data_IF_848287511205
#
_entry.id   IF_848287511205
#
_cell.length_a   1.000
_cell.length_b   1.000
_cell.length_c   1.000
_cell.angle_alpha   90.00
_cell.angle_beta   90.00
_cell.angle_gamma   90.00
#
_symmetry.space_group_name_H-M   'P 1'
#
loop_
_entity.id
_entity.type
_entity.pdbx_description
1 polymer ?
#
# COMPACT_ATOMS: atom_id res chain seq x y z
N UNK A 1 -15.89 4.63 23.09
CA UNK A 1 -15.75 4.09 22.01
C UNK A 1 -14.62 2.67 22.56
N UNK A 2 -15.43 1.63 21.97
CA UNK A 2 -15.80 0.05 22.51
C UNK A 2 -13.71 -0.45 21.91
N UNK A 3 -12.89 -0.26 22.70
CA UNK A 3 -11.87 -0.54 22.25
C UNK A 3 -11.76 -2.45 21.64
N UNK A 4 -12.05 -2.97 21.73
CA UNK A 4 -12.61 -4.91 21.64
C UNK A 4 -13.30 -4.22 20.10
N UNK A 5 -14.51 -3.53 19.87
CA UNK A 5 -14.86 -3.92 18.32
C UNK A 5 -13.42 -3.07 17.40
N UNK A 6 -12.65 -1.89 18.02
CA UNK A 6 -11.67 -1.13 17.18
C UNK A 6 -10.97 -2.39 16.65
N UNK A 7 -10.52 -2.88 17.91
CA UNK A 7 -9.10 -4.32 17.69
C UNK A 7 -10.00 -5.30 16.73
N UNK A 8 -11.03 -5.87 17.29
CA UNK A 8 -11.74 -6.97 15.76
C UNK A 8 -11.87 -6.44 14.78
N UNK A 9 -12.05 -5.34 14.12
CA UNK A 9 -12.04 -4.46 13.03
C UNK A 9 -10.66 -4.26 12.40
N UNK A 10 -10.08 -3.96 13.39
CA UNK A 10 -8.55 -4.10 12.83
C UNK A 10 -7.70 -5.25 12.20
N UNK A 11 -8.12 -6.44 13.40
CA UNK A 11 -7.84 -7.66 13.03
C UNK A 11 -8.29 -7.96 11.51
N UNK A 12 -9.62 -7.66 11.45
CA UNK A 12 -10.47 -7.95 10.06
C UNK A 12 -9.80 -7.47 8.79
N UNK A 13 -9.64 -5.93 8.43
CA UNK A 13 -8.40 -5.53 7.97
C UNK A 13 -7.60 -5.87 7.45
N UNK A 14 -6.49 -6.35 8.95
CA UNK A 14 -5.28 -7.20 8.59
C UNK A 14 -5.97 -8.33 7.70
N UNK A 15 -6.50 -9.18 8.33
CA UNK A 15 -6.75 -10.16 7.73
C UNK A 15 -7.50 -10.44 6.03
N UNK A 16 -8.06 -9.47 6.07
CA UNK A 16 -8.19 -9.13 4.62
C UNK A 16 -6.71 -8.90 3.26
N UNK A 17 -5.80 -7.90 3.87
CA UNK A 17 -4.77 -7.65 3.42
C UNK A 17 -4.26 -9.27 3.09
N UNK A 18 -3.93 -9.57 4.09
CA UNK A 18 -3.23 -10.95 4.33
C UNK A 18 -3.83 -12.35 3.20
N UNK A 19 -4.64 -11.83 3.08
CA UNK A 19 -5.13 -12.73 2.38
C UNK A 19 -5.32 -12.47 0.70
N UNK A 20 -5.28 -11.12 0.33
CA UNK A 20 -4.96 -10.25 -0.61
C UNK A 20 -3.87 -10.65 -1.38
N UNK A 21 -2.71 -10.56 -0.27
CA UNK A 21 -1.03 -10.72 -0.36
C UNK A 21 -0.91 -12.13 -0.78
N UNK A 22 -1.58 -12.91 -0.10
CA UNK A 22 -1.39 -14.23 -0.53
C UNK A 22 -1.88 -14.88 -2.05
N UNK A 23 -3.09 -14.12 -2.13
CA UNK A 23 -3.63 -14.24 -3.53
C UNK A 23 -2.65 -13.84 -4.15
N UNK A 24 -2.52 -12.42 -4.65
CA UNK A 24 -1.52 -12.10 -5.72
C UNK A 24 -0.08 -12.91 -5.70
N UNK A 25 0.39 -13.53 -4.58
CA UNK A 25 1.36 -14.31 -4.72
C UNK A 25 1.08 -15.57 -5.91
N UNK A 26 -0.41 -16.74 -5.91
CA UNK A 26 -0.35 -17.22 -6.30
C UNK A 26 -0.27 -17.29 -8.06
N UNK A 27 -0.12 -16.39 -8.48
CA UNK A 27 0.09 -15.50 -10.15
C UNK A 27 1.51 -15.51 -10.41
N UNK A 28 2.42 -15.73 -8.96
CA UNK A 28 3.78 -15.58 -9.87
C UNK A 28 4.43 -16.86 -8.92
N UNK A 29 5.87 -17.96 -9.53
CA UNK A 29 6.59 -18.47 -9.03
C UNK A 29 6.32 -18.54 -7.34
N UNK A 30 6.48 -19.33 -6.61
CA UNK A 30 6.56 -19.46 -5.33
C UNK A 30 7.89 -18.80 -4.80
N UNK A 31 8.91 -19.11 -5.22
CA UNK A 31 10.01 -17.90 -4.79
C UNK A 31 9.82 -16.64 -4.79
N UNK A 32 8.87 -16.15 -5.64
CA UNK A 32 8.53 -14.70 -5.39
C UNK A 32 7.46 -14.51 -4.26
N UNK A 33 7.43 -15.08 -3.93
CA UNK A 33 5.51 -15.08 -2.57
C UNK A 33 6.30 -14.14 -2.07
N UNK A 34 7.41 -14.22 -1.07
CA UNK A 34 8.01 -13.28 0.10
C UNK A 34 8.03 -12.03 -0.51
N UNK A 35 8.29 -11.33 -1.83
CA UNK A 35 8.47 -10.16 -2.36
C UNK A 35 7.25 -9.85 -2.36
N UNK A 36 5.96 -10.55 -3.13
CA UNK A 36 4.91 -9.84 -3.01
C UNK A 36 4.24 -9.60 -2.41
N UNK A 37 4.06 -10.45 -0.98
CA UNK A 37 3.82 -10.16 0.57
C UNK A 37 4.27 -8.66 0.58
N UNK A 38 5.53 -8.51 0.56
CA UNK A 38 5.99 -7.42 1.32
C UNK A 38 5.60 -6.20 0.58
N UNK A 39 5.27 -5.84 -0.92
CA UNK A 39 4.92 -5.66 -1.21
C UNK A 39 3.48 -5.02 -0.97
N UNK A 40 2.74 -5.59 -0.77
CA UNK A 40 1.08 -5.54 -0.49
C UNK A 40 0.78 -4.73 0.66
N UNK A 41 1.86 -5.69 1.79
CA UNK A 41 1.84 -5.18 3.18
C UNK A 41 2.39 -3.96 3.17
N UNK A 42 3.80 -3.55 2.76
CA UNK A 42 4.45 -2.28 2.85
C UNK A 42 3.34 -0.78 2.01
N UNK A 43 2.43 -1.25 0.79
CA UNK A 43 1.84 -0.80 0.60
C UNK A 43 0.47 0.11 1.33
N UNK A 44 -0.06 -1.29 2.10
CA UNK A 44 -1.17 -1.22 3.95
C UNK A 44 -0.71 -0.19 4.27
N UNK A 45 0.19 -0.67 5.01
CA UNK A 45 0.79 0.20 6.17
C UNK A 45 1.14 1.53 6.15
N UNK A 46 1.41 1.95 4.80
CA UNK A 46 1.92 3.11 4.07
C UNK A 46 0.06 4.18 4.27
N UNK A 47 -0.69 3.52 3.36
CA UNK A 47 -2.27 4.20 2.82
C UNK A 47 -2.90 4.66 4.42
N UNK A 48 -3.07 2.96 5.39
CA UNK A 48 -3.14 3.62 6.62
C UNK A 48 -2.39 3.87 7.79
N UNK A 49 -1.31 4.73 7.63
CA UNK A 49 -0.47 5.64 8.30
C UNK A 49 -0.63 7.12 7.96
N UNK A 50 -1.04 6.75 6.75
CA UNK A 50 -1.39 8.07 6.13
C UNK A 50 -3.63 8.29 6.37
N UNK A 51 -4.13 7.63 7.08
CA UNK A 51 -5.48 7.52 7.37
C UNK A 51 -6.19 9.13 7.74
N UNK A 52 -4.99 10.49 7.69
CA UNK A 52 -5.27 11.72 8.20
C UNK A 52 -5.46 12.30 7.02
N UNK A 53 -5.04 11.99 5.68
CA UNK A 53 -5.46 12.63 4.15
C UNK A 53 -6.79 12.03 3.54
N UNK A 54 -7.26 11.02 4.15
CA UNK A 54 -8.29 9.93 3.71
C UNK A 54 -9.77 10.95 3.98
N UNK A 55 -10.95 10.62 3.19
CA UNK A 55 -11.86 11.90 2.94
C UNK A 55 -12.50 11.52 4.40
N UNK A 56 -12.90 12.91 4.80
CA UNK A 56 -13.23 13.09 6.14
C UNK A 56 -14.65 12.26 6.82
N UNK A 57 -15.20 11.84 7.60
CA UNK A 57 -15.83 11.05 7.74
C UNK A 57 -17.30 11.92 8.97
N UNK A 58 -18.41 11.67 9.11
CA UNK A 58 -18.87 13.07 10.45
C UNK A 58 -18.56 12.06 11.52
N UNK A 59 -18.18 12.14 12.99
CA UNK A 59 -17.95 11.62 14.14
C UNK A 59 -19.51 11.08 14.49
N UNK A 60 -19.53 9.62 15.05
CA UNK A 60 -18.06 9.14 15.93
C UNK A 60 -17.23 8.52 14.61
N UNK A 61 -18.04 8.13 13.75
CA UNK A 61 -16.98 7.31 12.83
C UNK A 61 -15.77 7.79 12.02
N UNK A 62 -15.35 9.00 12.03
CA UNK A 62 -13.81 9.65 11.95
C UNK A 62 -12.98 8.55 12.76
N UNK A 63 -13.28 8.89 13.99
CA UNK A 63 -12.52 9.09 14.82
C UNK A 63 -12.92 7.11 15.41
N UNK A 64 -13.38 6.70 15.10
CA UNK A 64 -13.55 5.01 14.89
C UNK A 64 -12.11 4.75 13.43
N UNK A 65 -12.77 5.18 12.36
CA UNK A 65 -11.66 4.92 11.65
C UNK A 65 -10.27 5.00 11.74
N UNK A 66 -9.98 6.66 12.24
CA UNK A 66 -8.90 6.61 12.59
C UNK A 66 -8.06 5.74 13.51
N UNK A 67 -8.66 5.16 14.34
CA UNK A 67 -8.31 4.51 16.04
C UNK A 67 -8.04 2.76 15.26
N UNK A 68 -8.91 2.33 14.17
CA UNK A 68 -8.81 1.57 13.23
C UNK A 68 -7.74 1.55 12.46
N UNK A 69 -7.23 1.96 11.54
CA UNK A 69 -6.58 2.46 10.64
C UNK A 69 -4.91 2.46 11.12
N UNK A 70 -4.83 3.14 12.53
CA UNK A 70 -3.90 3.34 13.62
C UNK A 70 -2.92 1.67 14.42
N UNK A 71 -4.05 0.97 14.32
CA UNK A 71 -3.98 -0.15 14.72
C UNK A 71 -3.26 -1.13 13.58
N UNK A 72 -3.99 -0.89 12.43
CA UNK A 72 -3.72 -1.74 11.30
C UNK A 72 -2.30 -1.18 10.75
N UNK A 73 -1.68 -0.07 10.95
CA UNK A 73 -0.56 0.18 10.64
C UNK A 73 0.45 -0.13 11.57
N UNK A 74 0.14 -0.27 12.72
CA UNK A 74 1.06 -0.39 14.04
C UNK A 74 1.04 -2.11 13.82
N UNK A 75 0.35 -2.71 13.68
CA UNK A 75 0.58 -4.52 13.78
C UNK A 75 0.91 -4.68 12.61
N UNK A 76 0.93 -4.46 11.18
CA UNK A 76 1.67 -4.15 9.93
C UNK A 76 2.95 -3.68 9.88
N UNK A 77 3.18 -2.79 10.53
CA UNK A 77 5.03 -2.54 10.88
C UNK A 77 5.73 -3.37 12.05
N UNK A 78 4.77 -4.21 12.88
CA UNK A 78 5.37 -4.88 14.38
C UNK A 78 5.00 -6.42 14.48
N UNK A 79 4.09 -6.46 13.76
CA UNK A 79 3.08 -8.13 14.12
C UNK A 79 4.10 -9.43 13.56
N UNK A 80 4.26 -10.46 13.47
CA UNK A 80 4.60 -11.32 13.13
C UNK A 80 4.98 -11.62 12.13
N UNK A 81 4.29 -11.11 10.67
CA UNK A 81 4.27 -11.23 9.35
C UNK A 81 5.46 -9.84 8.88
N UNK A 82 5.35 -8.88 9.87
CA UNK A 82 6.49 -8.05 9.93
C UNK A 82 7.79 -8.29 9.99
N UNK A 83 7.40 -9.16 10.40
CA UNK A 83 8.98 -9.92 11.15
C UNK A 83 9.55 -10.66 10.51
N UNK A 84 9.00 -11.89 9.82
CA UNK A 84 8.79 -12.70 8.48
C UNK A 84 9.36 -11.91 7.94
N UNK A 85 9.19 -11.14 6.91
CA UNK A 85 9.13 -10.09 5.62
C UNK A 85 10.29 -8.82 6.09
N UNK A 86 10.87 -9.08 7.15
CA UNK A 86 11.68 -7.63 7.58
C UNK A 86 12.93 -7.55 6.60
N UNK A 87 13.75 -8.32 5.99
CA UNK A 87 14.37 -8.51 4.89
C UNK A 87 13.99 -7.53 3.71
N UNK A 88 12.64 -7.93 3.15
CA UNK A 88 11.75 -7.44 2.38
C UNK A 88 11.22 -6.30 2.65
N UNK A 89 10.99 -5.64 3.80
CA UNK A 89 10.20 -4.81 3.97
C UNK A 89 11.49 -3.59 4.29
N UNK A 90 12.56 -3.45 4.90
CA UNK A 90 13.80 -2.87 4.66
C UNK A 90 14.32 -2.50 3.07
N UNK A 91 14.57 -3.53 2.82
CA UNK A 91 14.82 -3.38 1.06
C UNK A 91 13.73 -2.17 0.34
N UNK A 92 12.46 -2.52 0.01
CA UNK A 92 11.69 -1.60 0.05
C UNK A 92 11.84 0.05 0.71
N UNK A 93 11.75 -0.27 1.90
CA UNK A 93 12.07 1.03 2.50
C UNK A 93 13.32 2.19 2.02
N UNK A 94 14.31 1.22 1.58
CA UNK A 94 15.29 2.18 1.26
C UNK A 94 15.28 2.28 -0.27
N UNK A 95 14.46 1.75 -1.01
CA UNK A 95 13.90 2.23 -2.30
C UNK A 95 13.01 3.33 -2.63
N UNK A 96 12.11 3.63 -1.42
CA UNK A 96 11.26 4.59 -0.88
C UNK A 96 12.00 5.69 -0.35
N UNK A 97 12.89 6.47 -1.47
CA UNK A 97 13.03 8.15 -1.02
C UNK A 97 11.90 9.28 -1.00
N UNK A 98 11.92 9.83 0.10
CA UNK A 98 11.70 11.01 0.23
C UNK A 98 10.22 11.63 0.00
N UNK A 99 9.26 10.24 -0.92
CA UNK A 99 8.17 10.25 -1.55
C UNK A 99 6.98 10.13 -0.72
N UNK A 100 7.28 9.18 0.47
CA UNK A 100 6.31 8.51 0.79
C UNK A 100 5.25 8.76 1.97
N UNK A 101 5.54 10.30 2.40
CA UNK A 101 4.66 10.59 3.31
C UNK A 101 3.45 11.18 2.50
N UNK A 102 3.30 11.24 1.68
CA UNK A 102 2.49 11.99 0.64
C UNK A 102 2.12 11.29 -0.72
N UNK A 103 2.23 9.54 -0.66
CA UNK A 103 1.44 9.06 -1.61
C UNK A 103 0.06 8.90 -1.90
N UNK A 104 -0.91 9.22 -0.70
CA UNK A 104 -2.43 9.39 -0.80
C UNK A 104 -2.64 10.71 -1.15
N UNK A 105 -2.15 11.45 -1.36
CA UNK A 105 -2.09 13.01 -2.01
C UNK A 105 -1.34 13.20 -3.17
N UNK A 106 -0.50 12.66 -3.52
CA UNK A 106 0.75 13.40 -4.81
C UNK A 106 0.33 12.61 -5.94
N UNK A 107 0.12 12.97 -7.00
CA UNK A 107 0.15 11.36 -8.23
C UNK A 107 1.69 10.88 -8.45
N UNK A 108 2.73 12.06 -8.27
CA UNK A 108 4.03 11.73 -8.44
C UNK A 108 4.63 10.95 -7.86
N UNK A 109 4.25 11.26 -5.99
CA UNK A 109 4.69 9.54 -5.16
C UNK A 109 3.51 8.26 -5.23
N UNK A 110 2.63 8.73 -6.02
CA UNK A 110 1.93 6.97 -6.31
C UNK A 110 2.83 6.36 -7.63
N UNK A 111 3.02 7.30 -8.61
CA UNK A 111 3.46 6.81 -9.69
C UNK A 111 5.30 6.46 -9.10
N UNK A 112 5.65 7.06 -8.23
CA UNK A 112 7.12 6.81 -8.29
C UNK A 112 7.22 5.18 -7.00
N UNK A 113 6.18 5.28 -6.32
CA UNK A 113 5.74 3.95 -5.61
C UNK A 113 5.52 2.48 -6.70
N UNK A 114 5.05 3.00 -6.85
CA UNK A 114 4.70 2.30 -8.29
C UNK A 114 5.69 1.65 -9.19
N UNK A 115 6.75 2.44 -9.85
CA UNK A 115 7.95 2.55 -10.33
C UNK A 115 8.99 1.52 -9.64
N UNK A 116 8.77 1.99 -8.00
CA UNK A 116 9.70 1.24 -7.27
C UNK A 116 9.24 0.06 -6.82
N UNK A 117 8.18 -0.11 -6.72
CA UNK A 117 7.39 -2.38 -5.93
C UNK A 117 8.07 -2.74 -7.59
N UNK A 118 7.61 -2.52 -8.59
CA UNK A 118 8.11 -2.58 -10.15
C UNK A 118 9.51 -3.14 -10.04
N UNK A 119 10.17 -2.20 -9.65
CA UNK A 119 11.33 -2.55 -9.75
C UNK A 119 11.90 -3.41 -8.90
N UNK A 120 11.46 -3.11 -7.53
CA UNK A 120 11.91 -4.18 -6.72
C UNK A 120 11.42 -5.91 -6.73
N UNK A 121 9.73 -5.84 -7.63
CA UNK A 121 9.54 -7.22 -7.85
C UNK A 121 10.68 -7.99 -9.08
N UNK A 122 10.77 -6.81 -10.07
CA UNK A 122 11.64 -7.27 -11.08
C UNK A 122 13.36 -8.07 -10.43
N UNK A 123 13.64 -7.49 -9.64
CA UNK A 123 15.27 -7.20 -9.10
C UNK A 123 15.02 -8.64 -8.78
N UNK A 124 14.39 -9.03 -7.78
CA UNK A 124 14.05 -10.18 -7.02
C UNK A 124 13.55 -11.60 -8.26
N UNK A 125 12.87 -10.94 -8.92
CA UNK A 125 12.94 -12.29 -10.07
C UNK A 125 14.51 -12.60 -10.93
N UNK A 126 15.10 -11.38 -10.92
CA UNK A 126 16.25 -11.56 -11.54
C UNK A 126 17.12 -12.56 -10.87
N UNK A 127 16.71 -13.17 -9.47
CA UNK A 127 17.46 -14.07 -8.17
C UNK A 127 16.72 -15.27 -8.70
N UNK A 128 15.77 -15.55 -9.68
CA UNK A 128 14.93 -16.83 -9.46
C UNK A 128 16.09 -17.49 -11.16
N UNK A 129 16.36 -18.63 -11.66
CA UNK A 129 15.88 -19.00 -12.80
C UNK A 129 15.55 -18.64 -13.58
N UNK A 130 16.15 -18.07 -14.88
CA UNK A 130 15.22 -17.75 -16.17
C UNK A 130 14.02 -18.56 -16.66
N UNK A 131 14.39 -19.63 -16.60
CA UNK A 131 12.99 -20.64 -17.12
C UNK A 131 11.70 -20.81 -16.41
N UNK A 132 12.02 -20.23 -15.12
CA UNK A 132 10.95 -20.10 -13.86
C UNK A 132 10.33 -18.70 -13.94
N UNK A 133 11.15 -18.21 -14.38
CA UNK A 133 10.67 -15.99 -14.17
C UNK A 133 9.06 -16.47 -15.05
N UNK A 134 8.15 -15.68 -14.52
CA UNK A 134 7.18 -15.34 -15.39
C UNK A 134 7.02 -14.18 -16.35
N UNK A 135 6.31 -14.03 -17.10
CA UNK A 135 6.51 -13.29 -18.30
C UNK A 135 6.94 -12.19 -17.93
N UNK A 136 7.10 -11.04 -18.95
CA UNK A 136 7.63 -9.39 -18.79
C UNK A 136 6.78 -8.63 -18.20
N UNK A 137 5.58 -8.72 -17.90
CA UNK A 137 4.57 -7.70 -17.48
C UNK A 137 4.13 -8.38 -16.67
N UNK A 138 4.59 -9.38 -15.91
CA UNK A 138 3.93 -10.01 -14.40
C UNK A 138 4.22 -8.73 -13.39
N UNK A 139 4.92 -7.92 -13.29
CA UNK A 139 5.18 -7.06 -11.96
C UNK A 139 4.72 -6.18 -12.02
N UNK A 140 3.78 -5.53 -12.91
CA UNK A 140 3.27 -4.40 -13.79
C UNK A 140 1.62 -5.06 -12.82
N UNK A 141 1.05 -5.99 -13.49
CA UNK A 141 0.01 -6.44 -12.77
C UNK A 141 -0.53 -6.90 -11.47
N UNK A 142 0.61 -7.91 -11.17
CA UNK A 142 0.38 -7.96 -9.76
C UNK A 142 0.25 -6.70 -8.88
N UNK A 143 1.33 -5.07 -9.05
CA UNK A 143 1.50 -4.37 -8.61
C UNK A 143 0.11 -3.50 -8.77
N UNK A 144 -0.49 -3.76 -9.86
CA UNK A 144 -1.79 -3.34 -9.59
C UNK A 144 -2.77 -3.83 -9.19
N UNK A 145 -2.66 -4.76 -9.26
CA UNK A 145 -3.80 -5.85 -8.92
C UNK A 145 -3.88 -5.61 -6.88
N UNK A 146 -2.39 -5.53 -6.59
CA UNK A 146 -2.16 -4.79 -5.27
C UNK A 146 -2.88 -3.75 -4.31
N UNK A 147 -2.56 -2.72 -5.79
CA UNK A 147 -2.74 -1.38 -5.22
C UNK A 147 -4.48 -1.49 -5.10
N UNK A 148 -5.41 -1.95 -6.24
CA UNK A 148 -6.77 -1.85 -6.16
C UNK A 148 -7.17 -2.26 -4.72
N UNK A 149 -6.40 -4.29 -4.42
CA UNK A 149 -6.76 -4.30 -3.24
C UNK A 149 -6.98 -4.13 -1.86
N UNK A 150 -5.54 -3.20 -1.73
CA UNK A 150 -5.44 -2.14 -0.80
C UNK A 150 -6.39 -1.15 -0.47
N UNK A 151 -6.88 -0.45 -1.63
CA UNK A 151 -7.14 0.48 -1.63
C UNK A 151 -8.73 0.08 -1.36
N UNK A 152 -9.34 -0.88 -1.63
CA UNK A 152 -10.72 -1.44 -1.47
C UNK A 152 -10.83 -1.97 -0.22
N UNK A 153 -9.77 -2.32 0.41
CA UNK A 153 -9.77 -2.89 1.55
C UNK A 153 -9.75 -1.83 2.71
N UNK A 154 -8.76 -0.90 2.81
CA UNK A 154 -8.57 0.24 3.43
C UNK A 154 -10.23 1.15 3.36
N UNK A 155 -10.49 1.30 2.20
CA UNK A 155 -11.36 2.52 1.88
C UNK A 155 -10.39 3.98 1.28
N UNK A 156 -9.84 3.53 0.20
CA UNK A 156 -8.51 4.47 0.02
C UNK A 156 -9.47 4.65 -1.68
N UNK A 157 -10.62 4.16 -2.01
CA UNK A 157 -10.98 4.55 -3.33
C UNK A 157 -11.69 5.85 -3.21
N UNK A 158 -12.37 6.24 -2.29
CA UNK A 158 -12.61 7.88 -1.75
C UNK A 158 -11.45 8.81 -2.01
N UNK A 159 -9.89 8.47 -2.13
CA UNK A 159 -8.49 9.28 -2.52
C UNK A 159 -8.84 9.87 -3.96
N UNK A 160 -9.17 9.28 -4.96
CA UNK A 160 -9.26 9.63 -5.89
C UNK A 160 -10.52 10.58 -6.89
N UNK A 161 -11.27 9.91 -5.77
CA UNK A 161 -12.61 11.14 -6.28
C UNK A 161 -12.44 12.97 -5.41
N UNK A 162 -11.49 13.08 -4.12
CA UNK A 162 -11.28 13.79 -4.01
C UNK A 162 -10.19 14.75 -4.79
N UNK A 163 -8.96 13.86 -5.45
CA UNK A 163 -8.03 14.81 -6.37
C UNK A 163 -8.90 15.21 -7.28
N UNK A 164 -9.79 14.97 -7.92
CA UNK A 164 -10.73 15.01 -8.98
C UNK A 164 -11.34 16.20 -8.57
N UNK A 165 -12.02 15.80 -7.42
CA UNK A 165 -13.09 16.78 -7.05
C UNK A 165 -12.67 18.33 -6.23
N UNK A 166 -11.40 18.11 -5.56
CA UNK A 166 -10.48 19.37 -5.37
C UNK A 166 -9.51 19.96 -6.49
N UNK A 167 -9.69 19.64 -7.61
CA UNK A 167 -8.70 20.31 -8.58
C UNK A 167 -10.19 20.28 -9.66
N UNK A 168 -11.36 19.96 -9.83
CA UNK A 168 -12.34 20.08 -10.89
C UNK A 168 -13.17 21.79 -10.21
N UNK A 169 -12.41 22.51 -9.54
CA UNK A 169 -13.21 23.69 -8.90
C UNK A 169 -12.02 24.47 -8.74
N UNK A 170 -11.28 24.08 -8.63
CA UNK A 170 -9.20 25.46 -8.79
C UNK A 170 -8.94 25.00 -9.67
N UNK A 171 -8.58 25.18 -10.93
CA UNK A 171 -7.17 25.09 -11.83
C UNK A 171 -6.32 25.06 -10.96
N UNK A 172 -5.52 24.05 -11.97
CA UNK A 172 -4.10 22.98 -11.48
C UNK A 172 -3.53 24.57 -10.41
N UNK A 173 -2.60 24.23 -9.36
CA UNK A 173 -1.59 25.60 -8.77
C UNK A 173 -0.59 25.90 -9.83
N UNK A 174 -0.07 26.35 -10.11
CA UNK A 174 1.54 26.54 -11.03
C UNK A 174 2.35 26.30 -10.02
N UNK A 175 3.23 24.82 -10.57
CA UNK A 175 3.96 24.05 -9.79
C UNK A 175 5.07 25.67 -10.18
N UNK A 176 5.68 25.74 -8.90
CA UNK A 176 6.58 26.78 -8.81
C UNK A 176 7.87 25.94 -9.05
N UNK A 177 8.49 26.25 -10.31
CA UNK A 177 9.88 25.72 -10.54
C UNK A 177 11.06 26.79 -9.61
N UNK A 178 11.41 25.94 -8.70
CA UNK A 178 12.69 27.01 -8.16
C UNK A 178 14.06 26.46 -9.36
N UNK A 179 13.87 28.00 -10.67
CA UNK A 179 15.43 27.98 -10.64
C UNK A 179 16.52 28.37 -9.96
#
# INVERSE_FOLDING_TARGET
MDSTRIAATADERIAAILRAASSWATEAPPALTPAIKAVCIRLAEMVADQRHYLAPLPEPQESERRAVLTLVAEQLRRGPVAQELRTHLDALAELELRATGSWSLVASAQTEWVERAIEYLDRACRAIPAEERPDQYWADDVVAGIIASVKGIIGADDLHARIEAQYAGQGRPPVKRDD
#
